data_IF_292107017419
#
_entry.id   IF_292107017419
#
_cell.length_a   1.000
_cell.length_b   1.000
_cell.length_c   1.000
_cell.angle_alpha   90.00
_cell.angle_beta   90.00
_cell.angle_gamma   90.00
#
_symmetry.space_group_name_H-M   'P 1'
#
loop_
_entity.id
_entity.type
_entity.pdbx_description
1 polymer ?
#
# COMPACT_ATOMS: atom_id res chain seq x y z
N UNK A 1 0.76 -8.55 -6.06
CA UNK A 1 0.52 -8.04 -4.74
C UNK A 1 1.16 -6.69 -4.67
N UNK A 2 0.98 -5.72 -4.14
CA UNK A 2 1.54 -4.32 -3.39
C UNK A 2 1.70 -3.87 -2.45
N UNK A 3 3.39 -3.93 -2.09
CA UNK A 3 3.56 -3.43 -0.75
C UNK A 3 3.72 -2.13 -0.40
N UNK A 4 3.51 -1.32 0.59
CA UNK A 4 3.03 0.07 0.68
C UNK A 4 3.95 -0.21 2.38
N UNK A 5 5.10 0.32 2.69
CA UNK A 5 5.89 0.65 3.62
C UNK A 5 5.49 1.09 5.05
N UNK A 6 5.47 0.85 5.86
CA UNK A 6 5.49 1.60 7.27
C UNK A 6 5.99 2.98 7.86
N UNK A 7 6.43 3.26 8.61
CA UNK A 7 7.56 4.28 9.49
C UNK A 7 6.51 5.36 9.50
N UNK A 8 5.32 5.71 10.48
CA UNK A 8 4.69 6.78 11.03
C UNK A 8 4.10 7.91 9.69
N UNK A 9 4.33 7.91 8.28
CA UNK A 9 4.13 8.72 7.63
C UNK A 9 5.82 9.55 7.59
N UNK A 10 6.93 9.14 8.00
CA UNK A 10 7.96 9.97 8.81
C UNK A 10 9.30 9.47 7.73
N UNK A 11 9.46 8.31 7.68
CA UNK A 11 10.95 7.25 7.89
C UNK A 11 10.13 6.16 6.92
N UNK A 12 10.96 5.30 6.73
CA UNK A 12 10.69 4.12 5.81
C UNK A 12 11.27 4.32 4.33
N UNK A 13 11.16 2.73 3.88
CA UNK A 13 11.18 2.69 2.12
C UNK A 13 10.74 1.54 1.85
N UNK A 14 10.94 1.42 0.61
CA UNK A 14 10.01 -0.02 -0.14
C UNK A 14 11.54 -1.08 0.11
N UNK A 15 12.40 -1.16 0.31
CA UNK A 15 13.38 -2.04 1.07
C UNK A 15 13.01 -2.44 2.02
N UNK A 16 12.33 -1.41 2.69
CA UNK A 16 11.93 -2.21 4.57
C UNK A 16 11.29 -3.41 3.86
N UNK A 17 10.56 -3.95 2.75
CA UNK A 17 9.64 -4.86 2.81
C UNK A 17 10.39 -6.06 3.28
N UNK A 18 10.63 -6.64 4.49
CA UNK A 18 11.09 -7.80 5.57
C UNK A 18 10.76 -9.32 5.10
N UNK A 19 11.61 -9.56 5.02
CA UNK A 19 12.47 -11.36 4.67
C UNK A 19 12.32 -11.56 3.28
N UNK A 20 13.40 -11.27 2.38
CA UNK A 20 13.76 -12.18 1.41
C UNK A 20 12.99 -13.39 1.40
N UNK A 21 13.09 -14.58 2.28
CA UNK A 21 12.29 -15.59 2.71
C UNK A 21 10.58 -15.28 2.16
N UNK A 22 9.92 -14.29 2.73
CA UNK A 22 8.52 -14.16 2.14
C UNK A 22 8.66 -13.40 0.26
N UNK A 23 9.59 -12.85 -0.37
CA UNK A 23 9.38 -12.93 -1.92
C UNK A 23 9.69 -13.91 -2.23
N UNK A 24 10.61 -14.64 -1.82
CA UNK A 24 10.76 -16.06 -2.36
C UNK A 24 10.02 -17.15 -2.41
N UNK A 25 9.37 -17.23 -1.42
CA UNK A 25 7.86 -17.98 -1.17
C UNK A 25 7.15 -17.23 -1.90
N UNK A 26 6.64 -15.68 -2.05
CA UNK A 26 5.67 -15.75 -2.58
C UNK A 26 5.75 -15.42 -4.13
N UNK A 27 6.84 -15.30 -4.86
CA UNK A 27 7.68 -15.64 -6.50
C UNK A 27 7.70 -17.38 -6.94
N UNK A 28 8.13 -17.95 -5.34
CA UNK A 28 7.81 -19.72 -5.95
C UNK A 28 6.18 -19.76 -6.34
N UNK A 29 5.14 -19.62 -6.08
CA UNK A 29 3.96 -19.59 -5.92
C UNK A 29 3.01 -18.81 -7.05
N UNK A 30 4.28 -17.81 -8.07
CA UNK A 30 3.93 -17.51 -9.06
C UNK A 30 3.14 -15.95 -8.98
N UNK A 31 3.26 -15.33 -7.64
CA UNK A 31 2.76 -14.07 -7.10
C UNK A 31 3.83 -13.33 -7.71
N UNK A 32 3.93 -12.20 -8.13
CA UNK A 32 4.48 -10.76 -8.79
C UNK A 32 4.08 -10.12 -7.33
N UNK A 33 4.97 -10.03 -6.81
CA UNK A 33 5.57 -8.30 -6.04
C UNK A 33 5.94 -7.52 -5.90
N UNK A 34 5.13 -6.25 -5.70
CA UNK A 34 5.61 -4.86 -5.99
C UNK A 34 5.94 -3.76 -4.54
N UNK A 35 7.34 -3.41 -4.84
CA UNK A 35 6.95 -2.68 -3.40
C UNK A 35 7.03 -0.81 -3.67
N UNK A 36 6.57 -0.14 -2.70
CA UNK A 36 6.51 1.21 -3.73
C UNK A 36 7.03 1.98 -2.60
N UNK A 37 7.56 3.25 -3.45
CA UNK A 37 7.91 4.73 -2.84
C UNK A 37 7.01 5.68 -2.99
N UNK A 38 6.72 6.67 -1.80
CA UNK A 38 5.76 7.47 -1.39
C UNK A 38 6.79 8.76 -0.80
N UNK A 39 6.39 9.74 -0.75
CA UNK A 39 6.92 10.92 -0.37
C UNK A 39 6.61 10.62 1.36
N UNK A 40 7.53 11.39 2.57
CA UNK A 40 7.70 11.23 3.74
C UNK A 40 7.84 12.90 4.63
N UNK A 41 6.87 12.63 5.60
CA UNK A 41 7.45 13.70 6.57
C UNK A 41 6.32 15.34 5.71
N UNK A 42 7.38 16.38 6.25
CA UNK A 42 7.03 17.48 5.54
C UNK A 42 6.56 17.42 4.03
N UNK A 43 7.58 16.41 3.07
CA UNK A 43 7.72 16.75 2.18
C UNK A 43 6.50 15.83 1.57
N UNK A 44 5.71 14.98 2.11
CA UNK A 44 4.62 14.36 1.72
C UNK A 44 2.97 14.62 1.87
N UNK A 45 3.29 15.34 3.32
CA UNK A 45 2.24 15.66 3.87
C UNK A 45 1.79 17.07 4.90
N UNK A 46 2.39 18.02 4.63
CA UNK A 46 2.58 19.29 4.52
C UNK A 46 1.74 20.55 3.40
N UNK A 47 0.58 20.96 4.09
CA UNK A 47 -0.47 21.71 3.18
C UNK A 47 -1.24 22.69 4.26
N UNK A 48 -1.09 23.44 3.12
CA UNK A 48 -2.09 24.81 3.85
C UNK A 48 -3.07 24.62 3.32
N UNK A 49 -3.39 23.71 2.64
CA UNK A 49 -5.27 23.55 1.84
C UNK A 49 -5.67 24.26 0.80
N UNK A 50 -4.16 25.07 0.35
CA UNK A 50 -4.59 26.06 -1.07
C UNK A 50 -4.42 24.99 -2.35
N UNK A 51 -4.56 25.12 -3.17
CA UNK A 51 -4.05 24.69 -4.81
C UNK A 51 -2.32 24.62 -4.95
N UNK A 52 -1.52 25.26 -4.28
CA UNK A 52 -0.13 25.67 -4.34
C UNK A 52 0.35 24.60 -3.42
N UNK A 53 -0.35 24.19 -2.27
CA UNK A 53 0.17 23.23 -1.27
C UNK A 53 -1.05 22.08 -0.86
N UNK A 54 -1.31 21.13 -1.84
CA UNK A 54 -2.52 20.29 -1.37
C UNK A 54 -1.83 19.10 -0.16
N UNK A 55 -3.41 18.77 0.31
CA UNK A 55 -2.93 17.58 1.54
C UNK A 55 -2.61 16.47 1.04
N UNK A 56 -2.13 15.39 1.05
CA UNK A 56 -1.75 14.11 1.23
C UNK A 56 -1.00 13.43 0.15
N UNK A 57 -0.28 14.71 -0.34
CA UNK A 57 0.76 14.41 -1.32
C UNK A 57 1.74 13.09 -1.53
N UNK A 58 1.72 12.10 -0.25
CA UNK A 58 2.25 11.14 -0.28
C UNK A 58 1.35 10.04 -0.66
N UNK A 59 -0.12 10.20 -0.28
CA UNK A 59 -1.24 9.34 -0.82
C UNK A 59 -1.81 9.38 -1.96
N UNK A 60 -1.58 10.60 -2.82
CA UNK A 60 -1.10 11.02 -4.02
C UNK A 60 0.40 10.06 -4.79
N UNK A 61 0.85 10.41 -4.62
CA UNK A 61 2.21 9.17 -4.98
C UNK A 61 1.98 8.01 -5.18
N UNK A 62 1.22 7.79 -3.92
CA UNK A 62 0.62 6.16 -3.89
C UNK A 62 -0.04 5.63 -4.69
N UNK A 63 -1.11 6.92 -4.84
CA UNK A 63 -2.26 6.65 -5.81
C UNK A 63 -2.36 6.78 -7.14
N UNK A 64 -0.60 6.98 -7.93
CA UNK A 64 0.28 7.45 -9.19
C UNK A 64 0.84 6.32 -9.03
N UNK A 65 1.52 5.75 -8.37
CA UNK A 65 2.41 4.08 -8.17
C UNK A 65 1.04 3.17 -8.52
N UNK A 66 0.05 2.77 -8.04
CA UNK A 66 -1.06 2.55 -8.25
C UNK A 66 -1.51 2.30 -9.37
N UNK A 67 -1.76 3.49 -9.96
CA UNK A 67 -2.14 3.31 -11.59
C UNK A 67 -0.74 2.79 -12.50
N UNK A 68 0.47 3.31 -12.25
CA UNK A 68 1.75 2.99 -13.00
C UNK A 68 1.57 1.06 -12.91
N UNK A 69 1.55 0.30 -11.77
CA UNK A 69 0.98 -0.85 -11.33
C UNK A 69 0.10 -1.42 -12.22
N UNK A 70 -1.02 -1.30 -12.42
CA UNK A 70 -1.99 -1.85 -12.80
C UNK A 70 -2.13 -1.70 -14.79
N UNK A 71 -0.99 -0.37 -15.08
CA UNK A 71 -0.91 -0.38 -16.73
C UNK A 71 0.18 -1.06 -16.79
N UNK A 72 1.43 -1.69 -15.61
CA UNK A 72 2.52 -2.24 -15.94
C UNK A 72 2.82 -4.05 -15.54
N UNK A 73 1.57 -3.80 -14.81
CA UNK A 73 2.13 -5.62 -14.39
C UNK A 73 1.73 -6.45 -14.91
N UNK A 74 1.05 -6.45 -16.14
CA UNK A 74 0.94 -7.42 -17.24
C UNK A 74 2.01 -7.75 -18.11
N UNK A 75 3.02 -6.53 -17.99
CA UNK A 75 4.20 -6.83 -18.77
C UNK A 75 5.33 -7.55 -17.86
N UNK A 76 5.14 -7.62 -16.72
CA UNK A 76 5.83 -8.46 -15.33
C UNK A 76 5.03 -9.68 -15.43
N UNK A 77 3.82 -10.43 -15.81
CA UNK A 77 3.39 -11.72 -15.86
C UNK A 77 2.46 -11.96 -15.05
N UNK A 78 2.03 -10.14 -14.21
CA UNK A 78 0.73 -10.25 -12.91
C UNK A 78 -0.42 -10.18 -13.69
N UNK A 79 -1.90 -10.44 -13.30
CA UNK A 79 -2.91 -9.79 -13.24
C UNK A 79 -3.75 -8.37 -12.85
N UNK A 80 -3.32 -7.61 -13.94
CA UNK A 80 -4.27 -6.04 -13.49
C UNK A 80 -5.56 -6.25 -12.41
N UNK A 81 -6.00 -6.68 -13.05
CA UNK A 81 -7.54 -7.62 -11.83
C UNK A 81 -7.31 -8.06 -11.02
N UNK A 82 -6.12 -8.66 -10.36
CA UNK A 82 -6.12 -9.01 -9.53
C UNK A 82 -5.13 -8.79 -8.13
N UNK A 83 -4.98 -7.64 -7.90
CA UNK A 83 -4.33 -6.61 -7.19
C UNK A 83 -4.50 -6.42 -6.00
N UNK A 84 -3.53 -7.02 -4.60
CA UNK A 84 -3.76 -7.42 -3.83
C UNK A 84 -2.93 -5.93 -3.00
N UNK A 85 -3.32 -4.87 -2.10
CA UNK A 85 -2.67 -4.00 -1.44
C UNK A 85 -2.19 -4.55 -0.19
N UNK A 86 -1.12 -4.24 0.49
CA UNK A 86 -0.45 -4.89 2.02
C UNK A 86 0.51 -3.83 2.38
N UNK A 87 0.22 -3.69 3.93
CA UNK A 87 1.34 -2.56 4.77
C UNK A 87 1.08 -3.08 6.08
N UNK A 88 1.70 -2.42 6.54
CA UNK A 88 2.35 -2.42 7.95
C UNK A 88 2.19 -1.05 8.75
N UNK A 89 1.31 -1.04 9.46
CA UNK A 89 1.85 0.27 10.59
C UNK A 89 0.74 1.68 9.66
N UNK A 90 2.05 2.60 9.65
CA UNK A 90 1.22 3.97 8.38
C UNK A 90 1.02 3.21 7.02
N UNK A 91 1.79 2.02 6.83
CA UNK A 91 1.39 1.38 5.17
C UNK A 91 0.16 0.72 5.20
N UNK A 92 -0.12 0.17 6.52
CA UNK A 92 -1.57 -0.46 6.62
C UNK A 92 -2.90 0.69 6.56
N UNK A 93 -2.59 1.55 7.19
CA UNK A 93 -3.36 3.28 7.55
C UNK A 93 -3.51 3.52 5.97
N UNK A 94 -2.24 3.55 5.17
CA UNK A 94 -2.27 3.72 3.51
C UNK A 94 -3.61 3.24 2.81
N UNK A 95 -3.26 2.26 3.29
CA UNK A 95 -4.41 0.72 2.52
C UNK A 95 -5.68 1.03 2.83
N UNK A 96 -5.70 1.38 4.04
CA UNK A 96 -7.39 1.38 4.81
C UNK A 96 -7.87 3.05 3.75
N UNK A 97 -6.68 3.82 3.72
CA UNK A 97 -7.11 5.49 2.89
C UNK A 97 -7.53 4.54 1.43
N UNK A 98 -6.99 3.95 0.65
CA UNK A 98 -7.43 3.69 -0.58
C UNK A 98 -8.27 2.80 -0.78
N UNK A 99 -9.03 2.23 0.76
CA UNK A 99 -10.29 1.38 0.23
C UNK A 99 -11.44 2.23 0.25
N UNK A 100 -11.14 3.75 0.99
CA UNK A 100 -12.39 4.63 1.51
C UNK A 100 -12.38 5.64 0.29
N UNK A 101 -11.21 5.94 -0.81
CA UNK A 101 -10.84 6.68 -1.18
C UNK A 101 -11.46 6.65 -2.93
N UNK A 102 -12.23 7.37 -3.43
CA UNK A 102 -13.29 7.42 -4.21
C UNK A 102 -11.81 7.45 -5.36
N UNK A 103 -10.58 8.56 -5.50
CA UNK A 103 -9.99 8.38 -6.38
C UNK A 103 -9.32 6.98 -6.62
N UNK A 104 -8.92 6.05 -5.35
CA UNK A 104 -8.45 4.83 -5.66
C UNK A 104 -9.46 4.05 -6.36
N UNK A 105 -10.73 4.08 -5.65
CA UNK A 105 -11.98 3.34 -6.18
C UNK A 105 -11.90 3.05 -8.03
N UNK A 106 -11.86 4.42 -8.37
CA UNK A 106 -11.83 4.44 -9.98
C UNK A 106 -10.66 4.07 -10.49
N UNK A 107 -10.11 3.41 -9.76
CA UNK A 107 -8.92 2.44 -10.52
C UNK A 107 -9.26 1.44 -11.01
N UNK A 108 -9.29 0.76 -12.28
CA UNK A 108 -10.17 -0.54 -12.82
C UNK A 108 -10.36 -1.57 -11.95
N UNK A 109 -8.91 -1.69 -11.46
CA UNK A 109 -8.41 -2.96 -10.88
C UNK A 109 -9.03 -2.64 -9.14
N UNK A 110 -9.14 -1.72 -8.51
CA UNK A 110 -10.01 -1.42 -7.39
C UNK A 110 -11.62 -1.51 -7.29
N UNK A 111 -11.94 -1.37 -8.74
CA UNK A 111 -13.34 -1.39 -9.06
C UNK A 111 -13.80 -3.02 -9.05
N UNK A 112 -12.61 -3.81 -9.64
CA UNK A 112 -12.89 -4.77 -10.41
C UNK A 112 -13.22 -6.24 -9.23
N UNK A 113 -12.19 -6.26 -8.22
CA UNK A 113 -12.27 -7.40 -7.86
C UNK A 113 -10.78 -7.46 -6.55
N UNK A 114 -11.23 -6.03 -5.83
CA UNK A 114 -9.81 -6.75 -4.48
C UNK A 114 -10.10 -7.10 -2.86
N UNK A 115 -9.99 -8.47 -3.78
CA UNK A 115 -9.25 -10.09 -3.16
C UNK A 115 -8.69 -9.97 -2.20
N UNK A 116 -8.78 -9.59 -0.36
CA UNK A 116 -8.46 -9.98 0.76
C UNK A 116 -6.98 -8.66 1.08
N UNK A 117 -7.52 -8.15 2.01
CA UNK A 117 -6.77 -6.93 2.73
C UNK A 117 -5.98 -7.60 3.77
N UNK A 118 -5.22 -7.52 4.52
CA UNK A 118 -3.92 -8.15 5.42
C UNK A 118 -3.46 -6.96 5.98
N UNK A 119 -3.94 -6.52 7.50
CA UNK A 119 -3.48 -5.79 7.78
C UNK A 119 -2.48 -6.10 9.01
N UNK A 120 -1.55 -5.95 9.29
CA UNK A 120 -0.33 -6.37 10.04
C UNK A 120 -0.50 -5.60 10.87
N UNK A 121 -1.12 -5.40 11.94
CA UNK A 121 -0.65 -4.53 13.24
C UNK A 121 -0.24 -5.14 14.10
N UNK A 122 0.97 -4.50 15.00
CA UNK A 122 2.00 -4.92 15.98
C UNK A 122 0.81 -5.21 17.31
N UNK A 123 -0.11 -5.65 17.10
CA UNK A 123 -0.92 -5.79 18.44
C UNK A 123 -0.17 -7.05 18.98
N UNK A 124 0.41 -7.00 20.76
CA UNK A 124 0.60 -8.09 21.04
C UNK A 124 -1.37 -8.83 21.03
N UNK A 125 -1.29 -10.07 21.22
CA UNK A 125 -2.51 -10.72 21.32
C UNK A 125 -2.98 -10.59 22.80
N UNK A 126 -3.75 -9.52 23.13
CA UNK A 126 -4.53 -9.24 24.15
C UNK A 126 -5.57 -10.49 24.42
N UNK A 127 -5.42 -11.51 25.07
CA UNK A 127 -6.12 -12.38 26.16
C UNK A 127 -6.73 -11.96 27.09
N UNK A 128 -8.28 -11.27 26.75
CA UNK A 128 -8.92 -10.80 28.25
C UNK A 128 -9.05 -12.70 28.09
N UNK A 129 -8.48 -13.05 29.64
CA UNK A 129 -8.81 -13.49 30.56
C UNK A 129 -10.40 -14.09 31.06
N UNK A 130 -11.13 -15.00 31.08
CA UNK A 130 -12.68 -14.88 31.97
C UNK A 130 -13.00 -13.91 33.10
N UNK A 131 -13.23 -13.38 32.40
CA UNK A 131 -13.99 -12.52 33.99
C UNK A 131 -15.77 -13.51 33.96
#
# INVERSE_FOLDING_TARGET
MVFIHGGAFLTGHAGDFPVAGIVRNLVSRGVVVVTIQYRLGLLGFFTTRTPDFPANLGLLDQVEALKWVIEEIPNFGGNPYLITLFGQSAGSASVSAHLFSPISQSLNSFAANFTKFQIFSNRPSWNPGPF
#
